data_IF_270893264634
#
_entry.id   IF_270893264634
#
_cell.length_a   1.000
_cell.length_b   1.000
_cell.length_c   1.000
_cell.angle_alpha   90.00
_cell.angle_beta   90.00
_cell.angle_gamma   90.00
#
_symmetry.space_group_name_H-M   'P 1'
#
loop_
_entity.id
_entity.type
_entity.pdbx_description
1 polymer ?
#
# COMPACT_ATOMS: atom_id res chain seq x y z
N UNK A 1 -2.13 13.91 35.39
CA UNK A 1 -1.11 13.15 34.43
C UNK A 1 -2.57 13.11 32.88
N UNK A 2 -2.05 14.05 32.04
CA UNK A 2 -2.39 14.14 31.16
C UNK A 2 -2.90 12.88 29.99
N UNK A 3 -4.30 12.76 30.01
CA UNK A 3 -4.72 11.28 29.38
C UNK A 3 -4.22 11.38 27.55
N UNK A 4 -3.25 10.41 26.96
CA UNK A 4 -2.71 10.23 26.04
C UNK A 4 -4.08 10.17 25.37
N UNK A 5 -4.13 11.20 24.49
CA UNK A 5 -5.09 11.02 23.23
C UNK A 5 -4.74 9.49 21.89
N UNK A 6 -5.38 8.77 21.70
CA UNK A 6 -5.10 8.10 20.99
C UNK A 6 -6.13 8.52 19.46
N UNK A 7 -5.37 8.77 18.40
CA UNK A 7 -6.53 8.87 17.04
C UNK A 7 -6.47 6.88 16.75
N UNK A 8 -7.49 6.98 15.92
CA UNK A 8 -7.76 5.79 15.48
C UNK A 8 -8.06 5.91 13.92
N UNK A 9 -7.99 5.48 12.98
CA UNK A 9 -8.56 5.18 11.53
C UNK A 9 -8.93 4.09 10.82
N UNK A 10 -9.90 3.96 10.23
CA UNK A 10 -10.03 2.53 10.01
C UNK A 10 -9.31 2.33 8.49
N UNK A 11 -9.13 1.24 7.86
CA UNK A 11 -8.27 1.00 6.84
C UNK A 11 -8.76 -0.19 6.14
N UNK A 12 -8.23 -0.73 4.67
CA UNK A 12 -9.14 -1.85 4.67
C UNK A 12 -7.60 -2.36 4.12
N UNK A 13 -6.37 -2.04 4.47
CA UNK A 13 -4.89 -2.36 4.11
C UNK A 13 -3.72 -1.51 4.81
N UNK A 14 -3.22 -2.28 6.01
CA UNK A 14 -2.21 -1.18 6.51
C UNK A 14 -0.95 -1.95 6.22
N UNK A 15 0.31 -1.07 5.64
CA UNK A 15 1.40 -1.21 5.35
C UNK A 15 2.45 -0.82 6.54
N UNK A 16 3.44 -1.12 7.28
CA UNK A 16 4.32 -0.73 8.02
C UNK A 16 5.57 -0.89 7.62
N UNK A 17 6.49 0.14 7.31
CA UNK A 17 7.43 0.65 6.85
C UNK A 17 7.20 1.11 5.04
N UNK A 18 7.41 2.30 4.98
CA UNK A 18 7.67 2.56 3.34
C UNK A 18 9.11 2.23 2.86
N UNK A 19 9.90 1.61 2.77
CA UNK A 19 10.87 0.87 2.19
C UNK A 19 10.45 0.30 0.88
N UNK A 20 11.34 -0.28 0.42
CA UNK A 20 11.28 -0.81 -1.43
C UNK A 20 10.19 -2.36 -1.06
N UNK A 21 10.13 -2.68 -0.01
CA UNK A 21 9.18 -3.86 0.41
C UNK A 21 7.88 -3.43 0.16
N UNK A 22 8.05 -2.16 0.94
CA UNK A 22 6.74 -2.23 1.27
C UNK A 22 5.93 -0.82 0.47
N UNK A 23 6.61 -0.17 -0.33
CA UNK A 23 5.90 0.55 -1.31
C UNK A 23 5.65 -0.51 -2.40
N UNK A 24 6.53 -1.21 -2.97
CA UNK A 24 6.23 -2.14 -3.95
C UNK A 24 5.27 -3.13 -3.91
N UNK A 25 4.51 -3.38 -2.77
CA UNK A 25 3.75 -4.17 -1.93
C UNK A 25 2.36 -3.72 -1.75
N UNK A 26 2.42 -2.01 -1.52
CA UNK A 26 1.22 -1.44 -2.08
C UNK A 26 1.51 -0.84 -3.13
N UNK A 27 2.05 -0.61 -4.39
CA UNK A 27 1.76 -0.66 -5.46
C UNK A 27 1.17 -1.46 -6.38
N UNK A 28 1.54 -2.88 -6.22
CA UNK A 28 1.57 -4.24 -6.09
C UNK A 28 0.38 -4.96 -6.40
N UNK A 29 -0.48 -4.31 -5.01
CA UNK A 29 -1.64 -4.35 -5.02
C UNK A 29 -2.68 -3.99 -5.45
N UNK A 30 -2.06 -2.36 -5.46
CA UNK A 30 -3.05 -1.31 -6.28
C UNK A 30 -3.10 -2.07 -7.74
N UNK A 31 -2.15 -2.23 -8.24
CA UNK A 31 -1.93 -2.98 -10.27
C UNK A 31 -2.74 -3.71 -10.17
N UNK A 32 -2.98 -4.69 -8.94
CA UNK A 32 -3.19 -6.08 -9.33
C UNK A 32 -4.64 -6.01 -9.07
N UNK A 33 -5.26 -4.83 -7.86
CA UNK A 33 -6.88 -4.83 -8.03
C UNK A 33 -7.11 -3.96 -9.77
N UNK A 34 -6.36 -3.54 -10.16
CA UNK A 34 -6.73 -2.47 -11.16
C UNK A 34 -6.67 -3.22 -12.62
N UNK A 35 -6.13 -4.20 -12.58
CA UNK A 35 -5.68 -5.17 -13.65
C UNK A 35 -6.78 -6.18 -13.71
N UNK A 36 -7.29 -6.77 -12.08
CA UNK A 36 -8.82 -7.62 -12.17
C UNK A 36 -9.68 -7.12 -12.73
N UNK A 37 -10.18 -6.41 -12.26
CA UNK A 37 -11.08 -4.87 -12.54
C UNK A 37 -11.15 -5.26 -14.35
N UNK A 38 -9.90 -4.34 -15.01
CA UNK A 38 -10.06 -4.07 -15.91
C UNK A 38 -10.09 -5.74 -16.98
N UNK A 39 -9.99 -7.10 -16.50
CA UNK A 39 -9.85 -8.05 -16.84
C UNK A 39 -11.53 -8.37 -17.00
N UNK A 40 -12.21 -8.13 -16.04
CA UNK A 40 -13.55 -8.27 -16.19
C UNK A 40 -14.19 -7.16 -17.27
N UNK A 41 -13.92 -5.72 -17.68
CA UNK A 41 -14.36 -4.79 -18.33
C UNK A 41 -14.30 -5.60 -20.00
N UNK A 42 -13.03 -6.03 -20.24
CA UNK A 42 -12.51 -7.04 -21.39
C UNK A 42 -13.44 -8.46 -21.35
N UNK A 43 -14.32 -8.82 -20.71
CA UNK A 43 -14.90 -9.92 -20.63
C UNK A 43 -13.45 -10.93 -21.26
N UNK A 44 -12.69 -10.76 -20.28
CA UNK A 44 -11.72 -11.96 -19.76
C UNK A 44 -12.00 -12.88 -19.17
N UNK A 45 -12.54 -12.56 -18.24
CA UNK A 45 -12.93 -12.95 -16.66
C UNK A 45 -14.48 -12.67 -16.46
N UNK A 46 -14.95 -13.79 -15.78
CA UNK A 46 -16.02 -13.75 -14.93
C UNK A 46 -16.00 -13.56 -13.96
N UNK A 47 -15.87 -12.68 -12.73
CA UNK A 47 -16.03 -12.71 -11.64
C UNK A 47 -16.58 -11.12 -10.85
N UNK A 48 -16.71 -10.98 -9.57
CA UNK A 48 -16.88 -9.29 -9.30
C UNK A 48 -15.72 -8.38 -9.45
N UNK A 49 -16.42 -7.07 -9.41
CA UNK A 49 -15.30 -6.00 -9.44
C UNK A 49 -14.78 -5.59 -7.97
N UNK A 50 -14.09 -5.95 -7.92
CA UNK A 50 -13.28 -5.59 -6.73
C UNK A 50 -13.31 -3.94 -6.31
N UNK A 51 -14.14 -3.58 -4.88
CA UNK A 51 -14.09 -1.93 -4.95
C UNK A 51 -13.04 -1.38 -4.64
N UNK A 52 -13.08 -0.05 -4.54
CA UNK A 52 -11.79 0.43 -3.92
C UNK A 52 -11.38 0.02 -2.55
N UNK A 53 -10.00 -0.26 -2.35
CA UNK A 53 -9.46 -0.61 -1.37
C UNK A 53 -8.82 0.90 -0.68
N UNK A 54 -9.00 1.03 0.74
CA UNK A 54 -8.25 2.53 1.23
C UNK A 54 -6.89 1.37 1.55
N UNK A 55 -5.63 1.62 0.71
CA UNK A 55 -4.30 1.46 1.49
C UNK A 55 -3.28 2.16 1.85
N UNK A 56 -3.14 1.88 2.89
CA UNK A 56 -1.98 2.88 3.90
C UNK A 56 -0.94 2.36 4.30
N UNK A 57 0.13 3.11 3.89
CA UNK A 57 1.83 3.28 3.95
C UNK A 57 2.20 4.03 5.23
N UNK A 58 2.94 3.58 6.32
CA UNK A 58 3.50 4.35 7.56
C UNK A 58 4.65 3.66 7.31
N UNK A 59 5.54 4.98 8.24
CA UNK A 59 7.02 4.82 7.99
C UNK A 59 7.08 5.84 9.18
N UNK A 60 7.88 5.52 9.78
CA UNK A 60 8.56 6.33 11.19
C UNK A 60 9.67 7.48 11.05
N UNK A 61 10.13 7.19 9.49
CA UNK A 61 11.09 8.24 8.88
C UNK A 61 10.25 9.31 8.95
N UNK A 62 10.50 10.94 8.80
CA UNK A 62 10.55 12.06 8.61
C UNK A 62 9.94 12.02 7.08
N UNK A 63 10.53 11.64 6.24
CA UNK A 63 10.38 11.42 5.11
C UNK A 63 10.31 10.35 4.72
N UNK A 64 10.11 9.57 3.33
CA UNK A 64 10.11 8.58 3.08
C UNK A 64 11.66 8.32 2.28
N UNK A 65 12.05 7.44 2.81
CA UNK A 65 13.59 7.00 2.08
C UNK A 65 14.66 7.48 2.91
N UNK A 66 14.58 8.57 4.36
CA UNK A 66 15.50 9.22 5.68
C UNK A 66 15.95 8.37 5.74
N UNK A 67 15.44 7.23 5.97
CA UNK A 67 15.94 6.17 6.50
C UNK A 67 16.85 4.38 5.99
N UNK A 68 16.83 4.98 4.71
CA UNK A 68 17.37 3.80 3.71
C UNK A 68 18.68 3.70 3.94
N UNK A 69 19.25 3.59 4.67
CA UNK A 69 20.72 2.93 4.61
C UNK A 69 20.71 1.81 3.06
N UNK A 70 21.36 2.25 1.79
CA UNK A 70 21.32 1.19 1.00
C UNK A 70 22.56 1.81 -0.30
N UNK A 71 23.68 0.24 -0.68
CA UNK A 71 24.77 0.48 -1.44
C UNK A 71 23.73 -0.04 -2.98
N UNK A 72 22.74 0.26 -3.26
CA UNK A 72 22.22 -0.33 -4.21
C UNK A 72 22.58 -0.22 -5.51
N UNK A 73 22.73 -1.50 -6.34
CA UNK A 73 22.94 -1.76 -7.91
C UNK A 73 21.54 -1.87 -7.94
N UNK A 74 20.39 -1.51 -8.75
CA UNK A 74 19.42 -1.68 -9.39
C UNK A 74 19.55 -2.42 -11.05
N UNK A 75 19.29 -4.05 -10.96
CA UNK A 75 19.33 -3.52 -12.45
C UNK A 75 18.10 -4.35 -13.33
#
# INVERSE_FOLDING_TARGET
>A
MDQIQRETMEVDVLIVGAGSAGLASAIQLKKNIDQHNYQLIKRKLQAETIPKQMIVVIEKAAEVGSHSFLGAVMY
#
